data_IF_906971058996
#
_entry.id   IF_906971058996
#
_cell.length_a   1.000
_cell.length_b   1.000
_cell.length_c   1.000
_cell.angle_alpha   90.00
_cell.angle_beta   90.00
_cell.angle_gamma   90.00
#
_symmetry.space_group_name_H-M   'P 1'
#
loop_
_entity.id
_entity.type
_entity.pdbx_description
1 polymer ?
#
# COMPACT_ATOMS: atom_id res chain seq x y z
N UNK A 1 -8.82 -17.87 11.12
CA UNK A 1 -8.08 -17.63 9.90
C UNK A 1 -6.97 -17.88 10.31
N UNK A 2 -6.10 -18.83 9.39
CA UNK A 2 -4.73 -18.35 9.60
C UNK A 2 -4.23 -17.24 9.24
N UNK A 3 -3.26 -16.26 9.85
CA UNK A 3 -2.37 -15.44 9.35
C UNK A 3 -1.28 -15.51 8.31
N UNK A 4 -1.59 -15.28 7.31
CA UNK A 4 -0.49 -15.31 6.47
C UNK A 4 0.99 -15.20 6.96
N UNK A 5 1.61 -16.43 6.57
CA UNK A 5 3.65 -16.24 6.89
C UNK A 5 4.15 -15.20 6.84
N UNK A 6 4.37 -14.04 8.10
CA UNK A 6 5.71 -13.47 7.71
C UNK A 6 6.72 -13.76 7.25
N UNK A 7 7.05 -12.82 5.83
CA UNK A 7 8.02 -13.03 4.89
C UNK A 7 9.21 -12.10 5.34
N UNK A 8 8.63 -11.14 6.41
CA UNK A 8 9.79 -10.12 6.04
C UNK A 8 9.97 -9.48 7.28
N UNK A 9 11.14 -8.95 8.16
CA UNK A 9 11.25 -8.47 9.66
C UNK A 9 10.08 -7.16 9.62
N UNK A 10 9.50 -7.58 10.95
CA UNK A 10 8.20 -6.82 11.26
C UNK A 10 8.61 -6.20 12.80
N UNK A 11 8.00 -5.28 12.62
CA UNK A 11 7.47 -4.09 14.15
C UNK A 11 6.64 -4.32 14.93
N UNK A 12 7.01 -4.65 16.13
CA UNK A 12 4.75 -4.09 16.47
C UNK A 12 4.75 -2.91 17.22
N UNK A 13 4.10 -2.57 16.18
CA UNK A 13 3.49 -0.88 16.83
C UNK A 13 2.10 -0.76 17.18
N UNK A 14 1.55 0.47 17.54
CA UNK A 14 0.06 1.27 17.54
C UNK A 14 -0.14 1.66 16.95
N UNK A 15 -1.73 1.08 16.43
CA UNK A 15 -2.18 1.61 15.71
C UNK A 15 -3.30 3.02 16.46
N UNK A 16 -3.30 4.11 15.77
CA UNK A 16 -3.99 5.27 15.89
C UNK A 16 -5.06 4.63 16.85
N UNK A 17 -6.09 3.53 16.54
CA UNK A 17 -7.22 3.29 17.68
C UNK A 17 -6.23 2.28 18.43
N UNK A 18 -5.12 2.17 18.77
CA UNK A 18 -4.32 1.65 20.11
C UNK A 18 -4.55 -0.10 19.72
N UNK A 19 -4.93 -0.28 18.94
CA UNK A 19 -4.29 -1.89 18.78
C UNK A 19 -3.24 -2.24 18.69
N UNK A 20 -2.48 -3.59 18.92
CA UNK A 20 -0.91 -3.48 18.62
C UNK A 20 -1.22 -4.63 17.46
N UNK A 21 0.36 -4.19 16.39
CA UNK A 21 0.02 -4.71 15.35
C UNK A 21 1.34 -5.16 15.03
N UNK A 22 2.05 -6.11 14.19
CA UNK A 22 3.24 -6.01 13.23
C UNK A 22 3.08 -5.07 12.05
N UNK A 23 3.81 -4.64 11.64
CA UNK A 23 4.06 -3.72 10.30
C UNK A 23 5.26 -4.33 9.66
N UNK A 24 5.45 -5.07 8.53
CA UNK A 24 6.75 -4.30 7.64
C UNK A 24 7.61 -3.51 7.90
N UNK A 25 9.16 -4.12 8.17
CA UNK A 25 9.88 -2.47 8.76
C UNK A 25 10.10 -2.04 7.27
N UNK A 26 10.22 -1.87 6.01
CA UNK A 26 10.47 -1.94 4.81
C UNK A 26 9.18 -0.81 4.49
N UNK A 27 7.88 -0.78 4.74
CA UNK A 27 7.03 0.00 4.15
C UNK A 27 5.96 0.90 5.49
N UNK A 28 6.81 0.47 7.05
CA UNK A 28 6.49 0.87 7.96
C UNK A 28 6.76 3.07 7.72
N UNK A 29 8.19 3.57 6.90
CA UNK A 29 8.16 4.46 6.97
C UNK A 29 6.79 5.11 6.50
N UNK A 30 6.04 4.60 5.34
CA UNK A 30 4.74 4.96 4.92
C UNK A 30 3.46 4.88 5.30
N UNK A 31 3.59 3.64 6.26
CA UNK A 31 2.20 3.54 7.31
C UNK A 31 2.31 4.83 8.02
N UNK A 32 3.14 4.98 9.05
CA UNK A 32 3.33 5.87 9.97
C UNK A 32 3.14 7.52 9.56
N UNK A 33 3.41 7.45 8.52
CA UNK A 33 3.38 8.94 7.39
C UNK A 33 2.10 9.19 7.34
N UNK A 34 1.25 7.88 6.44
CA UNK A 34 -0.27 8.31 6.70
C UNK A 34 -1.07 8.12 8.38
N UNK A 35 -0.60 7.31 9.12
CA UNK A 35 -1.21 7.61 10.07
C UNK A 35 -0.80 8.73 10.77
N UNK A 36 -0.07 9.74 10.90
CA UNK A 36 0.24 10.80 11.13
C UNK A 36 -0.79 12.05 10.41
N UNK A 37 -1.13 11.90 9.49
CA UNK A 37 -2.07 12.89 9.21
C UNK A 37 -3.47 11.77 9.26
N UNK A 38 -3.84 11.40 10.77
CA UNK A 38 -4.99 10.72 10.54
C UNK A 38 -5.60 9.95 9.45
N UNK A 39 -5.26 9.31 8.44
CA UNK A 39 -5.25 8.16 7.10
C UNK A 39 -4.79 7.22 8.43
N UNK A 40 -6.19 5.82 8.10
CA UNK A 40 -5.78 5.10 8.66
C UNK A 40 -5.75 3.53 7.25
N UNK A 41 -5.21 3.14 7.52
CA UNK A 41 -4.43 1.36 6.89
C UNK A 41 -5.37 0.20 7.64
N UNK A 42 -6.11 -0.69 6.82
CA UNK A 42 -6.43 -1.83 6.99
C UNK A 42 -5.45 -3.10 6.83
N UNK A 43 -4.46 -3.13 5.78
CA UNK A 43 -3.28 -3.93 5.66
C UNK A 43 -2.25 -3.10 4.63
N UNK A 44 -0.83 -3.57 5.30
CA UNK A 44 0.36 -3.49 4.02
C UNK A 44 0.86 -4.67 3.82
N UNK A 45 1.81 -4.46 2.61
CA UNK A 45 2.82 -5.25 2.60
C UNK A 45 4.19 -4.53 1.78
N UNK A 46 5.46 -4.98 2.32
CA UNK A 46 6.34 -4.15 1.62
C UNK A 46 6.77 -4.75 0.27
N UNK A 47 6.34 -5.98 0.25
CA UNK A 47 6.33 -6.91 -1.17
C UNK A 47 5.82 -7.91 -1.13
N UNK A 48 4.71 -7.28 -1.74
CA UNK A 48 3.72 -8.13 -2.68
C UNK A 48 3.69 -9.40 -2.80
N UNK A 49 5.34 -9.81 -4.20
CA UNK A 49 4.98 -10.78 -4.70
C UNK A 49 5.85 -11.26 -4.09
N UNK A 50 6.77 -11.23 -3.21
CA UNK A 50 7.26 -12.27 -2.12
C UNK A 50 6.24 -12.76 -1.20
N UNK A 51 5.28 -11.84 -0.75
CA UNK A 51 4.15 -12.40 0.39
C UNK A 51 3.40 -13.11 -0.36
N UNK A 52 3.15 -13.35 -1.54
CA UNK A 52 1.95 -14.06 -2.47
C UNK A 52 3.15 -15.46 -3.14
N UNK A 53 4.36 -15.00 -3.07
CA UNK A 53 4.92 -16.19 -3.45
C UNK A 53 5.00 -17.49 -2.15
N UNK A 54 5.32 -16.57 -1.14
CA UNK A 54 5.48 -17.86 0.10
C UNK A 54 4.46 -18.48 0.89
N UNK A 55 3.14 -17.79 -0.03
CA UNK A 55 2.15 -17.99 0.90
C UNK A 55 1.51 -19.25 0.17
N UNK A 56 1.82 -19.06 -1.18
CA UNK A 56 1.85 -20.95 -1.85
C UNK A 56 0.38 -21.07 -2.64
N UNK A 57 -0.53 -20.35 -2.41
CA UNK A 57 -1.87 -20.47 -2.59
C UNK A 57 -2.32 -19.34 -3.73
N UNK A 58 -1.49 -18.85 -4.52
CA UNK A 58 -1.51 -18.20 -5.64
C UNK A 58 -0.89 -18.65 -7.12
N UNK A 59 -1.55 -18.36 -8.31
CA UNK A 59 -0.25 -18.69 -9.40
C UNK A 59 0.81 -18.05 -9.39
N UNK A 60 2.00 -18.50 -9.87
CA UNK A 60 3.58 -18.14 -9.50
C UNK A 60 3.34 -16.79 -10.82
N UNK A 61 2.87 -16.40 -11.93
CA UNK A 61 2.86 -15.30 -12.51
C UNK A 61 2.51 -14.18 -11.25
N UNK A 62 1.51 -14.30 -10.70
CA UNK A 62 1.03 -13.39 -9.91
C UNK A 62 1.45 -12.80 -9.41
N UNK A 63 2.85 -13.68 -8.38
CA UNK A 63 3.63 -13.22 -7.66
C UNK A 63 4.84 -12.99 -8.08
N UNK A 64 5.09 -13.32 -9.60
CA UNK A 64 6.28 -12.03 -10.65
C UNK A 64 5.58 -11.05 -10.54
N UNK A 65 4.59 -10.92 -11.00
CA UNK A 65 4.00 -9.34 -11.55
C UNK A 65 3.98 -8.51 -10.28
N UNK A 66 3.91 -9.08 -9.38
CA UNK A 66 3.75 -8.05 -8.14
C UNK A 66 4.74 -7.67 -7.52
N UNK A 67 6.12 -8.61 -7.70
CA UNK A 67 7.53 -8.20 -7.24
C UNK A 67 7.68 -6.61 -7.12
N UNK A 68 8.63 -6.70 -6.39
CA UNK A 68 9.15 -5.30 -5.46
C UNK A 68 7.66 -4.30 -5.26
N UNK A 69 6.36 -4.83 -5.36
CA UNK A 69 5.46 -3.51 -5.50
C UNK A 69 4.95 -3.59 -3.60
N UNK A 70 5.15 -2.61 -3.23
CA UNK A 70 4.43 -2.73 -2.20
C UNK A 70 3.01 -2.50 -1.99
N UNK A 71 2.25 -2.87 -1.15
CA UNK A 71 0.73 -2.93 -1.12
C UNK A 71 0.05 -1.83 0.08
N UNK A 72 -0.80 -1.14 -0.12
CA UNK A 72 -1.57 -0.49 0.93
C UNK A 72 -3.07 -1.28 0.77
N UNK A 73 -4.05 -1.41 1.41
CA UNK A 73 -5.39 -1.12 1.89
C UNK A 73 -5.80 -0.30 2.81
N UNK A 74 -6.54 0.75 2.49
CA UNK A 74 -7.29 1.90 3.36
C UNK A 74 -8.87 2.02 2.77
N UNK A 75 -9.55 2.46 3.70
CA UNK A 75 -11.19 3.01 3.49
C UNK A 75 -10.54 3.86 2.14
N UNK A 76 -11.64 3.89 1.29
CA UNK A 76 -11.80 4.85 -0.30
C UNK A 76 -11.57 6.16 0.35
N UNK A 77 -11.94 6.73 1.37
CA UNK A 77 -12.11 8.25 1.76
C UNK A 77 -10.89 8.82 1.81
N UNK A 78 -9.75 7.87 2.87
CA UNK A 78 -8.20 7.70 2.79
C UNK A 78 -7.57 7.75 2.04
N UNK A 79 -7.86 6.73 1.12
CA UNK A 79 -6.90 6.27 -0.16
C UNK A 79 -7.06 7.50 -1.23
N UNK A 80 -8.17 8.17 -1.45
CA UNK A 80 -8.41 9.18 -2.42
C UNK A 80 -7.80 10.39 -1.85
N UNK A 81 -7.85 10.48 -0.53
CA UNK A 81 -6.84 11.69 0.01
C UNK A 81 -5.30 11.35 0.10
N UNK A 82 -4.95 10.40 0.13
CA UNK A 82 -3.69 10.09 -0.21
C UNK A 82 -3.24 10.15 -1.43
N UNK A 83 -4.10 9.81 -2.24
CA UNK A 83 -3.75 10.01 -3.71
C UNK A 83 -3.57 11.08 -4.08
N UNK A 84 -4.51 12.11 -3.69
CA UNK A 84 -4.37 13.27 -3.98
C UNK A 84 -3.15 14.33 -3.08
N UNK A 85 -2.76 14.04 -2.21
CA UNK A 85 -1.72 14.64 -1.77
C UNK A 85 -0.08 13.76 -2.27
N UNK A 86 0.06 12.79 -2.70
CA UNK A 86 1.14 11.93 -3.42
C UNK A 86 1.11 12.87 -4.82
N UNK A 87 0.27 13.31 -5.70
CA UNK A 87 -0.15 13.90 -6.52
C UNK A 87 0.15 14.97 -6.49
N UNK A 88 0.40 16.13 -5.42
CA UNK A 88 1.11 17.27 -5.56
C UNK A 88 2.47 17.07 -6.02
N UNK A 89 3.43 15.72 -5.96
CA UNK A 89 4.94 16.12 -6.87
C UNK A 89 4.30 15.67 -8.13
N UNK A 90 5.15 16.34 -9.05
CA UNK A 90 4.79 16.31 -10.32
C UNK A 90 5.05 14.89 -11.11
N UNK A 91 5.97 14.20 -10.69
CA UNK A 91 6.46 12.90 -10.96
C UNK A 91 5.72 11.80 -10.71
N UNK A 92 5.32 11.85 -9.14
CA UNK A 92 4.37 10.96 -8.32
C UNK A 92 2.92 11.04 -9.65
N UNK A 93 2.87 12.35 -9.66
CA UNK A 93 1.42 12.33 -10.14
C UNK A 93 0.90 11.54 -11.57
N UNK A 94 2.25 11.61 -12.52
CA UNK A 94 2.04 10.79 -13.72
C UNK A 94 2.07 9.59 -13.42
N UNK A 95 2.98 8.78 -12.21
CA UNK A 95 3.08 7.84 -12.23
C UNK A 95 1.74 7.08 -11.01
N UNK A 96 0.29 7.97 -10.45
CA UNK A 96 -0.71 7.66 -10.19
C UNK A 96 -1.59 7.47 -11.66
N UNK A 97 -1.43 8.16 -12.40
CA UNK A 97 -1.82 8.14 -13.94
C UNK A 97 -2.67 7.19 -13.77
N UNK A 98 -3.36 6.14 -14.96
CA UNK A 98 -3.27 5.02 -14.92
C UNK A 98 -2.67 4.75 -16.31
N UNK A 99 -2.36 4.06 -16.23
CA UNK A 99 -0.67 3.59 -17.47
C UNK A 99 -0.26 2.37 -17.86
N UNK A 100 -0.94 1.64 -18.33
CA UNK A 100 -0.91 0.24 -18.93
C UNK A 100 0.48 0.11 -19.72
N UNK A 101 0.79 1.15 -20.40
CA UNK A 101 2.38 1.08 -20.79
C UNK A 101 3.60 1.05 -19.83
N UNK A 102 3.57 1.19 -18.85
CA UNK A 102 4.43 1.46 -17.86
C UNK A 102 4.58 0.50 -16.49
N UNK A 103 5.71 0.20 -16.50
CA UNK A 103 5.61 -1.07 -15.60
C UNK A 103 5.70 -0.36 -14.20
N UNK A 104 6.16 0.87 -13.44
CA UNK A 104 6.42 1.46 -12.37
C UNK A 104 5.18 2.05 -11.85
N UNK A 105 3.93 2.15 -13.07
CA UNK A 105 2.50 3.08 -12.59
C UNK A 105 1.86 1.99 -11.33
N UNK A 106 1.07 3.08 -10.82
CA UNK A 106 0.39 2.30 -9.16
C UNK A 106 -0.96 1.60 -9.88
N UNK A 107 -1.03 1.07 -9.06
CA UNK A 107 -1.99 -0.04 -9.62
C UNK A 107 -3.20 0.44 -8.18
N UNK A 108 -4.27 1.12 -8.51
CA UNK A 108 -5.49 1.98 -7.97
C UNK A 108 -6.53 1.09 -7.99
N UNK A 109 -7.24 0.71 -7.34
CA UNK A 109 -8.61 -0.35 -7.28
C UNK A 109 -9.49 -0.37 -6.16
N UNK A 110 -10.41 -0.09 -6.71
CA UNK A 110 -11.53 -0.69 -5.22
C UNK A 110 -12.66 -1.64 -5.65
N UNK A 111 -12.49 -2.90 -5.47
CA UNK A 111 -13.60 -4.00 -5.96
C UNK A 111 -14.80 -3.41 -6.05
N UNK A 112 -15.54 -3.99 -7.13
CA UNK A 112 -17.14 -3.92 -6.33
C UNK A 112 -17.50 -5.04 -6.13
N UNK A 113 -18.63 -5.37 -5.12
CA UNK A 113 -19.34 -6.36 -4.85
C UNK A 113 -20.85 -6.04 -5.08
N UNK A 114 -21.85 -6.54 -4.91
CA UNK A 114 -23.41 -7.30 -4.85
C UNK A 114 -24.42 -5.29 -4.63
N UNK A 115 -23.47 -4.65 -3.57
CA UNK A 115 -24.04 -3.80 -3.02
C UNK A 115 -23.39 -2.27 -3.84
N UNK A 116 -22.29 -2.61 -4.20
CA UNK A 116 -21.53 -1.27 -4.84
C UNK A 116 -20.16 -1.70 -4.56
N UNK A 117 -19.37 -0.36 -4.25
CA UNK A 117 -18.10 -0.48 -3.99
C UNK A 117 -17.59 -1.28 -2.88
N UNK A 118 -16.73 -1.64 -2.57
CA UNK A 118 -16.37 -2.49 -1.07
C UNK A 118 -15.19 -1.17 -0.92
N UNK A 119 -15.50 -1.19 0.68
CA UNK A 119 -15.12 0.08 1.71
C UNK A 119 -13.56 0.19 1.67
N UNK A 120 -12.65 -0.91 1.21
CA UNK A 120 -11.74 -0.53 0.99
C UNK A 120 -10.94 0.20 -0.43
N UNK A 121 -9.95 0.44 -0.77
CA UNK A 121 -8.97 0.72 -2.09
C UNK A 121 -7.78 0.01 -1.72
N UNK A 122 -7.49 -0.85 -2.63
CA UNK A 122 -6.16 -1.60 -2.59
C UNK A 122 -5.05 -0.73 -3.82
N UNK A 123 -4.11 -0.43 -2.74
CA UNK A 123 -2.97 0.18 -3.80
C UNK A 123 -1.71 -0.48 -3.77
N UNK A 124 -1.34 -0.25 -4.92
CA UNK A 124 0.37 -0.98 -5.11
C UNK A 124 1.02 -0.13 -5.66
N UNK A 125 1.97 0.40 -5.19
CA UNK A 125 3.38 1.29 -6.19
C UNK A 125 4.43 0.51 -6.29
N UNK A 126 5.61 0.89 -6.40
CA UNK A 126 6.69 0.27 -6.64
C UNK A 126 7.22 0.56 -5.08
N UNK A 127 8.08 -0.36 -4.60
CA UNK A 127 8.91 -0.36 -3.14
C UNK A 127 10.09 0.73 -2.92
N UNK A 128 10.26 0.89 -4.34
CA UNK A 128 11.46 1.61 -4.02
C UNK A 128 10.70 3.28 -4.17
N UNK A 129 9.41 3.73 -4.15
CA UNK A 129 9.28 4.72 -4.58
C UNK A 129 8.77 5.29 -3.01
N UNK A 130 8.86 4.43 -2.08
CA UNK A 130 8.65 4.65 -0.54
C UNK A 130 9.03 5.88 -0.12
N UNK A 131 9.73 5.97 -0.14
CA UNK A 131 11.06 7.28 0.38
C UNK A 131 10.92 8.66 -0.32
N UNK A 132 10.18 9.09 -1.60
CA UNK A 132 9.16 9.70 -2.11
C UNK A 132 8.23 10.07 -1.69
N UNK A 133 7.49 8.96 -1.54
CA UNK A 133 5.78 9.32 -0.97
C UNK A 133 6.18 9.89 0.40
N UNK A 134 6.89 9.17 1.17
CA UNK A 134 7.06 9.78 2.65
C UNK A 134 7.56 11.23 3.01
N UNK A 135 8.18 11.54 1.61
CA UNK A 135 8.87 13.09 1.79
C UNK A 135 7.99 13.73 1.10
N UNK A 136 7.23 13.65 0.11
CA UNK A 136 5.82 14.35 -0.52
C UNK A 136 4.58 14.46 1.03
N UNK A 137 4.66 13.24 1.39
CA UNK A 137 3.88 13.39 2.57
C UNK A 137 3.62 14.20 3.84
N UNK A 138 5.58 13.80 4.38
CA UNK A 138 5.89 14.56 5.26
C UNK A 138 5.98 16.71 5.00
N UNK A 139 6.20 16.88 3.67
CA UNK A 139 5.76 18.37 3.67
C UNK A 139 4.84 19.29 3.55
N UNK A 140 3.79 18.37 3.10
CA UNK A 140 1.88 19.04 3.36
C UNK A 140 1.81 18.77 4.37
N UNK A 141 2.25 18.40 5.75
CA UNK A 141 1.61 18.00 7.24
C UNK A 141 1.56 19.01 7.78
#
# INVERSE_FOLDING_TARGET
MEQPPQVHPSRLVTTPAGERVDVDEGIWPLVSALWARGWTTVGSCQDMGEAIGRAGAAPPALAELQRGRAWLKMPNAHADAFLAAAAQDPELAVLIRPRLDRPDHWHCYTQRGPAGLLPNAQIYLPASQIGRVVAVLRAGA
#
